data_IF_789194076614
#
_entry.id   IF_789194076614
#
_cell.length_a   1.000
_cell.length_b   1.000
_cell.length_c   1.000
_cell.angle_alpha   90.00
_cell.angle_beta   90.00
_cell.angle_gamma   90.00
#
_symmetry.space_group_name_H-M   'P 1'
#
loop_
_entity.id
_entity.type
_entity.pdbx_description
1 polymer ?
#
# COMPACT_ATOMS: atom_id res chain seq x y z
N UNK A 1 -7.64 -26.95 35.44
CA UNK A 1 -8.81 -26.52 34.85
C UNK A 1 -8.32 -25.61 33.59
N UNK A 2 -8.55 -26.60 32.51
CA UNK A 2 -8.09 -25.24 31.48
C UNK A 2 -8.98 -24.29 31.06
N UNK A 3 -8.61 -23.04 31.29
CA UNK A 3 -9.75 -22.39 30.44
C UNK A 3 -9.26 -21.67 29.40
N UNK A 4 -10.41 -22.57 28.32
CA UNK A 4 -10.09 -22.15 26.78
C UNK A 4 -10.44 -20.76 26.82
N UNK A 5 -9.67 -20.44 25.79
CA UNK A 5 -9.87 -19.12 25.15
C UNK A 5 -11.21 -19.32 23.81
N UNK A 6 -12.31 -19.35 24.50
CA UNK A 6 -13.27 -19.97 23.33
C UNK A 6 -13.55 -18.04 22.60
N UNK A 7 -13.94 -18.23 21.39
CA UNK A 7 -14.38 -17.19 20.61
C UNK A 7 -13.64 -16.03 20.25
N UNK A 8 -12.11 -15.99 19.23
CA UNK A 8 -12.28 -14.80 18.53
C UNK A 8 -13.50 -14.73 17.36
N UNK A 9 -14.07 -13.84 17.67
CA UNK A 9 -15.11 -13.32 16.42
C UNK A 9 -14.24 -11.83 15.71
N UNK A 10 -14.26 -13.43 14.62
CA UNK A 10 -13.64 -13.15 13.05
C UNK A 10 -14.87 -12.17 12.91
N UNK A 11 -14.81 -10.90 13.46
CA UNK A 11 -15.67 -9.67 12.21
C UNK A 11 -15.47 -10.02 10.94
N UNK A 12 -17.04 -9.70 10.63
CA UNK A 12 -17.38 -10.10 9.31
C UNK A 12 -15.88 -9.65 8.51
N UNK A 13 -16.03 -10.53 6.88
CA UNK A 13 -14.48 -10.19 6.26
C UNK A 13 -15.04 -8.88 5.62
N UNK A 14 -14.04 -7.71 6.15
CA UNK A 14 -14.28 -6.71 5.52
C UNK A 14 -14.13 -6.25 4.03
N UNK A 15 -15.30 -5.98 3.65
CA UNK A 15 -15.57 -6.47 2.43
C UNK A 15 -14.94 -5.37 1.19
N UNK A 16 -14.41 -4.49 1.46
CA UNK A 16 -13.57 -3.62 1.45
C UNK A 16 -11.83 -4.13 1.18
N UNK A 17 -11.45 -4.86 2.13
CA UNK A 17 -10.14 -4.97 1.58
C UNK A 17 -9.81 -6.12 0.57
N UNK A 18 -10.75 -7.27 0.07
CA UNK A 18 -10.41 -8.02 -1.64
C UNK A 18 -9.81 -7.25 -2.40
N UNK A 19 -11.17 -6.05 -2.37
CA UNK A 19 -11.11 -4.94 -3.85
C UNK A 19 -9.85 -4.01 -3.83
N UNK A 20 -9.65 -3.45 -1.99
CA UNK A 20 -8.76 -2.96 -2.05
C UNK A 20 -7.29 -3.08 -2.38
N UNK A 21 -6.80 -4.96 -2.11
CA UNK A 21 -5.72 -5.40 -2.85
C UNK A 21 -5.85 -5.67 -4.12
N UNK A 22 -6.24 -5.88 -4.67
CA UNK A 22 -6.97 -6.11 -6.16
C UNK A 22 -6.13 -4.89 -7.17
N UNK A 23 -6.85 -3.53 -5.78
CA UNK A 23 -6.78 -2.51 -6.66
C UNK A 23 -4.95 -1.96 -6.34
N UNK A 24 -4.49 -2.01 -5.66
CA UNK A 24 -2.86 -2.07 -5.10
C UNK A 24 -2.05 -2.74 -6.18
N UNK A 25 -2.35 -4.17 -6.23
CA UNK A 25 -1.81 -5.30 -6.82
C UNK A 25 -1.50 -5.05 -8.27
N UNK A 26 -2.92 -4.82 -8.98
CA UNK A 26 -3.02 -3.63 -10.28
C UNK A 26 -2.20 -2.46 -10.44
N UNK A 27 -2.17 -1.71 -10.03
CA UNK A 27 -1.40 -0.42 -9.81
C UNK A 27 -0.15 -0.67 -9.95
N UNK A 28 0.52 -1.65 -8.86
CA UNK A 28 1.58 -2.05 -8.83
C UNK A 28 2.19 -2.75 -10.10
N UNK A 29 1.84 -3.35 -10.95
CA UNK A 29 1.91 -4.38 -11.69
C UNK A 29 2.16 -3.24 -13.13
N UNK A 30 1.46 -2.16 -12.72
CA UNK A 30 1.44 -1.36 -14.29
C UNK A 30 2.46 -0.39 -13.98
N UNK A 31 2.36 0.28 -12.41
CA UNK A 31 3.41 1.16 -12.12
C UNK A 31 4.84 1.19 -12.89
N UNK A 32 4.81 2.45 -13.60
CA UNK A 32 6.76 2.82 -14.41
C UNK A 32 7.00 4.30 -14.07
N UNK A 33 7.72 4.85 -14.46
CA UNK A 33 8.31 6.44 -14.52
C UNK A 33 6.84 6.88 -14.74
N UNK A 34 6.41 6.41 -15.77
CA UNK A 34 5.79 7.32 -16.59
C UNK A 34 4.86 7.83 -16.01
N UNK A 35 3.78 6.96 -15.02
CA UNK A 35 2.44 7.02 -14.42
C UNK A 35 2.53 7.10 -12.86
N UNK A 36 3.35 7.74 -12.46
CA UNK A 36 3.39 7.07 -10.73
C UNK A 36 2.40 8.18 -10.64
N UNK A 37 1.94 9.19 -11.06
CA UNK A 37 0.54 9.94 -10.95
C UNK A 37 -0.78 9.14 -10.31
N UNK A 38 -0.61 7.95 -10.51
CA UNK A 38 -1.66 6.77 -10.13
C UNK A 38 -1.70 6.72 -8.74
N UNK A 39 -0.29 7.19 -7.92
CA UNK A 39 -0.02 6.70 -6.53
C UNK A 39 -1.71 6.96 -5.47
N UNK A 40 -2.21 8.62 -6.50
CA UNK A 40 -2.72 8.68 -5.16
C UNK A 40 -4.88 8.24 -5.77
N UNK A 41 -4.54 7.15 -6.09
CA UNK A 41 -5.33 6.04 -6.25
C UNK A 41 -5.39 5.02 -5.54
N UNK A 42 -4.51 4.90 -4.62
CA UNK A 42 -4.80 3.89 -3.59
C UNK A 42 -3.60 4.43 -2.25
N UNK A 43 -3.37 5.56 -2.21
CA UNK A 43 -2.20 6.27 -1.16
C UNK A 43 -3.27 7.86 -0.75
N UNK A 44 -3.45 7.61 0.40
CA UNK A 44 -3.96 9.20 1.03
C UNK A 44 -2.55 10.39 0.48
N UNK A 45 -3.14 11.33 0.98
CA UNK A 45 -2.28 12.46 0.65
C UNK A 45 -1.21 12.67 2.13
N UNK A 46 -1.36 12.00 3.00
CA UNK A 46 -0.69 11.94 4.67
C UNK A 46 -0.07 10.75 4.44
N UNK A 47 0.48 9.56 3.35
CA UNK A 47 1.10 8.09 3.86
C UNK A 47 1.88 8.20 4.36
N UNK A 48 2.38 7.45 5.12
CA UNK A 48 3.88 6.71 5.20
C UNK A 48 4.49 5.76 4.56
N UNK A 49 5.38 5.78 3.99
CA UNK A 49 5.92 4.38 2.88
C UNK A 49 7.42 4.39 3.69
N UNK A 50 7.28 2.91 4.02
CA UNK A 50 9.20 2.62 4.49
C UNK A 50 9.60 1.51 4.01
N UNK A 51 10.41 1.18 3.52
CA UNK A 51 10.90 0.35 2.80
C UNK A 51 12.55 0.06 3.50
N UNK A 52 13.44 -1.03 3.34
CA UNK A 52 14.47 -1.25 4.08
C UNK A 52 15.45 -0.16 3.97
N UNK A 53 15.64 0.24 2.64
CA UNK A 53 16.76 1.81 2.19
C UNK A 53 15.76 3.11 3.20
N UNK A 54 14.63 3.36 3.25
CA UNK A 54 14.54 4.72 3.26
C UNK A 54 12.79 4.92 4.04
N UNK A 55 12.73 5.88 4.56
CA UNK A 55 11.02 6.01 4.98
C UNK A 55 10.72 8.01 4.36
N UNK A 56 9.62 7.74 3.90
CA UNK A 56 8.87 9.38 3.03
C UNK A 56 7.88 9.22 3.64
N UNK A 57 7.66 10.47 3.53
CA UNK A 57 6.01 11.03 4.02
C UNK A 57 5.52 11.67 3.40
N UNK A 58 4.02 11.65 2.68
CA UNK A 58 3.64 12.32 1.89
C UNK A 58 3.64 11.89 0.76
N UNK A 59 2.04 12.08 -0.36
CA UNK A 59 1.98 11.36 -1.68
C UNK A 59 3.43 12.02 -2.21
N UNK A 60 3.65 13.23 -2.49
CA UNK A 60 4.56 13.89 -3.29
C UNK A 60 6.09 13.63 -3.00
N UNK A 61 6.58 13.12 -1.97
CA UNK A 61 7.84 12.49 -1.69
C UNK A 61 7.88 11.10 -1.94
N UNK A 62 6.81 10.08 -1.85
CA UNK A 62 6.37 9.08 -2.39
C UNK A 62 6.64 9.14 -3.74
N UNK A 63 6.02 9.64 -4.51
CA UNK A 63 5.95 9.99 -6.40
C UNK A 63 7.69 10.28 -6.44
N UNK A 64 8.49 10.88 -5.58
CA UNK A 64 10.04 11.81 -6.30
C UNK A 64 10.83 10.02 -5.61
N UNK A 65 10.48 9.56 -4.97
CA UNK A 65 11.19 8.22 -4.84
C UNK A 65 11.37 7.23 -5.26
N UNK A 66 9.55 6.77 -5.51
CA UNK A 66 9.57 5.94 -6.71
C UNK A 66 10.29 6.27 -8.46
N UNK A 67 9.93 7.45 -8.38
CA UNK A 67 10.57 8.40 -10.03
C UNK A 67 12.46 7.52 -9.73
N UNK A 68 12.88 7.77 -8.87
CA UNK A 68 14.14 7.90 -8.62
C UNK A 68 14.50 6.23 -8.59
N UNK A 69 13.46 5.46 -7.52
CA UNK A 69 13.81 3.76 -7.74
C UNK A 69 13.54 3.18 -8.97
N UNK A 70 12.47 3.95 -9.84
CA UNK A 70 12.07 3.11 -11.47
C UNK A 70 12.88 3.91 -12.52
N UNK A 71 13.65 5.05 -12.17
CA UNK A 71 14.88 5.87 -13.04
C UNK A 71 15.78 4.42 -13.71
N UNK A 72 16.36 3.60 -12.82
CA UNK A 72 17.55 2.68 -13.39
C UNK A 72 17.31 1.24 -14.15
N UNK A 73 15.60 1.36 -14.70
CA UNK A 73 15.48 0.02 -16.04
C UNK A 73 15.41 1.13 -17.04
#
# INVERSE_FOLDING_TARGET
>A
MTTSASAIEVGAPDSGLPVVLERFCSLYNALDKGNLNKLQQVYGEDIEFQDPFGRVHGLDQLTEYMASAYGNV
#
